data_IF_608769399643
#
_entry.id   IF_608769399643
#
_cell.length_a   1.000
_cell.length_b   1.000
_cell.length_c   1.000
_cell.angle_alpha   90.00
_cell.angle_beta   90.00
_cell.angle_gamma   90.00
#
_symmetry.space_group_name_H-M   'P 1'
#
loop_
_entity.id
_entity.type
_entity.pdbx_description
1 polymer ?
#
# COMPACT_ATOMS: atom_id res chain seq x y z
N UNK A 1 -34.03 49.36 -25.33
CA UNK A 1 -32.74 49.37 -24.75
C UNK A 1 -32.85 47.81 -23.98
N UNK A 2 -31.75 47.44 -23.47
CA UNK A 2 -31.70 46.10 -22.84
C UNK A 2 -32.04 46.40 -21.19
N UNK A 3 -32.61 45.68 -20.78
CA UNK A 3 -33.11 45.51 -19.58
C UNK A 3 -32.24 45.54 -18.30
N UNK A 4 -31.95 45.85 -17.46
CA UNK A 4 -31.10 45.86 -16.31
C UNK A 4 -30.78 44.01 -15.78
N UNK A 5 -31.49 43.53 -15.42
CA UNK A 5 -31.65 41.85 -15.67
C UNK A 5 -30.97 41.38 -17.41
N UNK A 6 -31.52 41.56 -18.15
CA UNK A 6 -30.74 41.37 -19.43
C UNK A 6 -29.26 41.32 -19.47
N UNK A 7 -29.11 42.94 -18.87
CA UNK A 7 -27.31 42.76 -18.85
C UNK A 7 -26.80 42.54 -18.05
N UNK A 8 -27.29 41.95 -17.12
CA UNK A 8 -26.73 41.59 -15.59
C UNK A 8 -26.61 39.35 -15.90
N UNK A 9 -27.70 39.19 -16.32
CA UNK A 9 -27.37 37.80 -17.11
C UNK A 9 -26.86 37.25 -17.93
N UNK A 10 -26.47 38.40 -18.86
CA UNK A 10 -25.18 38.04 -19.95
C UNK A 10 -23.97 38.27 -19.32
N UNK A 11 -24.04 39.02 -18.36
CA UNK A 11 -22.15 38.89 -18.00
C UNK A 11 -22.21 37.76 -17.10
N UNK A 12 -22.83 37.02 -16.88
CA UNK A 12 -22.97 35.59 -16.31
C UNK A 12 -22.61 34.59 -16.92
N UNK A 13 -20.83 33.58 -16.60
CA UNK A 13 -20.71 32.81 -18.09
C UNK A 13 -21.40 31.98 -17.84
N UNK A 14 -22.02 31.11 -16.53
CA UNK A 14 -22.06 30.26 -16.26
C UNK A 14 -23.62 29.75 -16.31
N UNK A 15 -24.45 28.84 -16.48
CA UNK A 15 -25.76 28.56 -16.29
C UNK A 15 -26.09 28.10 -14.78
N UNK A 16 -25.11 27.43 -14.17
CA UNK A 16 -25.21 26.91 -12.70
C UNK A 16 -24.91 28.69 -11.91
N UNK A 17 -24.31 29.52 -12.25
CA UNK A 17 -24.24 30.39 -11.33
C UNK A 17 -25.50 31.69 -12.09
N UNK A 18 -25.88 31.53 -12.96
CA UNK A 18 -27.17 32.47 -13.87
C UNK A 18 -28.51 32.00 -12.25
N UNK A 19 -28.59 30.65 -12.80
CA UNK A 19 -29.72 30.14 -11.37
C UNK A 19 -29.27 30.26 -9.70
N UNK A 20 -28.04 30.36 -9.45
CA UNK A 20 -27.87 30.37 -8.06
C UNK A 20 -28.04 32.38 -7.65
N UNK A 21 -27.79 33.46 -8.61
CA UNK A 21 -27.69 34.15 -8.46
C UNK A 21 -29.11 35.12 -8.48
N UNK A 22 -29.93 34.08 -9.71
CA UNK A 22 -31.58 34.99 -9.60
C UNK A 22 -32.26 34.19 -8.55
N UNK A 23 -32.12 32.76 -7.75
CA UNK A 23 -32.16 32.86 -6.59
C UNK A 23 -31.91 33.93 -5.36
N UNK A 24 -30.85 34.19 -5.14
CA UNK A 24 -30.34 35.15 -4.10
C UNK A 24 -30.88 36.25 -4.21
N UNK A 25 -31.10 37.06 -5.93
CA UNK A 25 -31.65 38.39 -5.81
C UNK A 25 -33.33 38.46 -6.22
N UNK A 26 -33.99 37.21 -6.51
CA UNK A 26 -35.47 37.22 -6.01
C UNK A 26 -36.10 37.31 -4.25
N UNK A 27 -34.53 36.45 -3.99
CA UNK A 27 -35.27 36.64 -2.00
C UNK A 27 -34.82 38.26 -1.91
N UNK A 28 -33.72 38.67 -2.34
CA UNK A 28 -33.55 40.05 -2.27
C UNK A 28 -34.49 41.20 -2.32
N UNK A 29 -35.22 41.32 -3.54
CA UNK A 29 -35.91 41.66 -3.85
C UNK A 29 -37.76 41.68 -3.34
N UNK A 30 -38.07 40.77 -3.18
CA UNK A 30 -39.00 39.93 -1.84
C UNK A 30 -39.16 40.66 -1.08
N UNK A 31 -37.53 40.84 -0.37
CA UNK A 31 -37.40 41.03 1.15
C UNK A 31 -37.52 42.64 0.71
N UNK A 32 -37.06 43.49 -0.43
CA UNK A 32 -36.88 44.82 -0.70
C UNK A 32 -38.24 45.43 -1.09
N UNK A 33 -39.23 45.09 -1.18
CA UNK A 33 -40.77 45.11 -1.81
C UNK A 33 -39.95 46.28 -3.40
N UNK A 34 -38.88 45.55 -4.21
CA UNK A 34 -38.67 46.17 -5.29
C UNK A 34 -38.00 44.79 -6.32
N UNK A 35 -38.30 45.61 -7.69
CA UNK A 35 -37.70 44.82 -8.75
C UNK A 35 -36.39 45.05 -9.24
N UNK A 36 -35.74 44.14 -10.36
CA UNK A 36 -34.99 44.93 -11.21
C UNK A 36 -34.73 46.12 -11.65
N UNK A 37 -35.84 46.89 -11.91
CA UNK A 37 -35.71 47.95 -12.94
C UNK A 37 -36.11 49.28 -11.52
N UNK A 38 -36.81 48.83 -10.60
CA UNK A 38 -37.64 49.69 -9.31
C UNK A 38 -36.13 49.88 -8.58
N UNK A 39 -35.24 49.02 -8.63
CA UNK A 39 -34.14 49.45 -7.42
C UNK A 39 -32.93 50.02 -7.93
N UNK A 40 -33.03 50.19 -9.11
CA UNK A 40 -31.64 50.89 -9.42
C UNK A 40 -31.98 52.43 -9.57
N UNK A 41 -33.22 52.90 -9.45
CA UNK A 41 -33.93 54.04 -9.24
C UNK A 41 -33.96 54.82 -8.45
N UNK A 42 -33.52 54.11 -7.50
CA UNK A 42 -33.19 54.70 -6.00
C UNK A 42 -31.91 54.94 -6.11
N UNK A 43 -31.55 56.46 -4.80
CA UNK A 43 -30.40 56.76 -4.51
C UNK A 43 -29.51 56.01 -3.48
N UNK A 44 -28.44 55.63 -4.46
CA UNK A 44 -27.64 54.55 -3.42
C UNK A 44 -27.25 54.55 -2.28
N UNK A 45 -27.24 56.07 -1.34
CA UNK A 45 -27.26 55.55 0.23
C UNK A 45 -28.45 54.94 0.24
N UNK A 46 -29.47 55.03 -0.07
CA UNK A 46 -31.02 54.32 0.37
C UNK A 46 -30.90 52.65 -0.27
N UNK A 47 -30.30 52.33 -1.40
CA UNK A 47 -30.22 51.02 -1.32
C UNK A 47 -29.42 50.47 -0.47
N UNK A 48 -28.09 51.15 -0.17
CA UNK A 48 -26.88 51.29 0.73
C UNK A 48 -27.95 50.25 2.55
N UNK A 49 -28.81 51.36 2.69
CA UNK A 49 -29.45 50.96 4.02
C UNK A 49 -30.35 49.96 3.61
N UNK A 50 -31.08 49.75 2.80
CA UNK A 50 -32.17 48.69 2.27
C UNK A 50 -30.99 47.08 2.58
N UNK A 51 -29.99 46.85 1.76
CA UNK A 51 -28.92 46.07 2.01
C UNK A 51 -28.42 45.75 3.59
N UNK A 52 -28.27 46.88 4.52
CA UNK A 52 -27.59 46.64 5.88
C UNK A 52 -29.19 45.87 6.13
N UNK A 53 -30.29 46.50 6.25
CA UNK A 53 -31.10 46.13 7.00
C UNK A 53 -31.55 44.79 6.50
N UNK A 54 -31.45 44.40 5.14
CA UNK A 54 -31.52 42.67 5.11
C UNK A 54 -30.41 41.88 5.40
N UNK A 55 -29.01 42.47 5.39
CA UNK A 55 -28.36 41.27 6.21
C UNK A 55 -28.42 41.44 7.84
N UNK A 56 -29.35 42.63 8.63
CA UNK A 56 -29.72 42.39 9.61
C UNK A 56 -30.93 41.15 10.07
N UNK A 57 -31.85 41.44 8.98
CA UNK A 57 -33.16 40.14 8.71
C UNK A 57 -32.75 38.92 8.67
N UNK A 58 -31.29 38.64 7.82
CA UNK A 58 -30.88 37.63 7.82
C UNK A 58 -30.17 36.84 9.07
N UNK A 59 -29.05 38.17 9.50
CA UNK A 59 -28.78 37.69 10.76
C UNK A 59 -29.35 36.83 12.32
N UNK A 60 -30.48 37.85 12.24
CA UNK A 60 -31.87 37.51 12.90
C UNK A 60 -32.19 36.16 12.93
N UNK A 61 -32.40 35.74 11.30
CA UNK A 61 -32.65 34.58 11.03
C UNK A 61 -31.74 33.47 11.67
N UNK A 62 -30.58 33.85 11.13
CA UNK A 62 -29.53 32.81 11.32
C UNK A 62 -29.44 32.82 13.02
N UNK A 63 -29.42 33.35 13.94
CA UNK A 63 -30.02 33.88 15.19
C UNK A 63 -31.25 32.88 15.62
N UNK A 64 -32.45 32.56 14.94
CA UNK A 64 -33.35 31.80 15.51
C UNK A 64 -33.28 30.64 15.12
N UNK A 65 -32.95 30.36 13.91
CA UNK A 65 -33.27 29.09 12.92
C UNK A 65 -31.67 28.78 12.49
N UNK A 66 -30.48 28.63 13.01
CA UNK A 66 -29.18 28.03 12.41
C UNK A 66 -29.43 28.68 10.67
N UNK A 67 -30.09 29.19 10.26
CA UNK A 67 -30.07 29.30 8.95
C UNK A 67 -30.49 30.52 8.05
N UNK A 68 -29.53 31.38 7.00
CA UNK A 68 -28.71 30.63 6.84
C UNK A 68 -27.34 30.24 7.79
N UNK A 69 -26.51 29.68 7.19
CA UNK A 69 -25.21 29.56 8.33
C UNK A 69 -24.36 30.89 7.87
N UNK A 70 -23.54 31.31 9.04
CA UNK A 70 -22.55 32.58 9.04
C UNK A 70 -21.84 32.41 7.73
N UNK A 71 -21.41 31.33 7.07
CA UNK A 71 -20.24 30.93 6.00
C UNK A 71 -20.78 31.26 5.08
N UNK A 72 -22.42 31.64 4.90
CA UNK A 72 -23.00 31.56 3.51
C UNK A 72 -23.53 33.08 3.27
N UNK A 73 -22.79 33.71 4.25
CA UNK A 73 -23.06 35.65 3.90
C UNK A 73 -22.51 36.17 2.57
N UNK A 74 -21.26 35.99 2.48
CA UNK A 74 -20.79 36.22 1.00
C UNK A 74 -21.65 35.77 -0.36
N UNK A 75 -21.66 34.71 -0.30
CA UNK A 75 -22.53 33.82 -1.48
C UNK A 75 -23.23 34.39 -1.62
N UNK A 76 -24.68 35.01 -0.24
CA UNK A 76 -25.91 35.25 -0.70
C UNK A 76 -25.60 36.82 -1.10
N UNK A 77 -24.90 37.41 -0.45
CA UNK A 77 -24.56 38.63 -0.35
C UNK A 77 -23.78 39.43 -1.93
N UNK A 78 -22.44 38.47 -2.71
CA UNK A 78 -22.37 38.41 -4.04
C UNK A 78 -23.07 38.86 -5.44
N UNK A 79 -24.18 38.20 -5.44
CA UNK A 79 -24.85 38.36 -6.82
C UNK A 79 -25.36 39.82 -6.65
N UNK A 80 -26.07 40.25 -5.33
CA UNK A 80 -26.64 41.54 -5.05
C UNK A 80 -25.16 42.71 -5.32
N UNK A 81 -24.12 42.46 -5.21
CA UNK A 81 -22.85 43.20 -5.08
C UNK A 81 -22.59 43.31 -6.45
N UNK A 82 -22.60 42.25 -7.46
CA UNK A 82 -22.66 42.11 -8.89
C UNK A 82 -23.57 43.03 -9.85
N UNK A 83 -25.25 42.60 -9.29
CA UNK A 83 -25.95 43.63 -10.26
C UNK A 83 -25.77 44.92 -9.63
N UNK A 84 -25.17 45.32 -8.88
CA UNK A 84 -25.47 46.81 -8.48
C UNK A 84 -24.63 47.27 -9.35
N UNK A 85 -23.33 46.46 -9.48
CA UNK A 85 -21.64 46.95 -10.09
C UNK A 85 -22.05 46.99 -11.19
N UNK A 86 -22.65 45.77 -11.89
CA UNK A 86 -23.06 45.89 -13.46
C UNK A 86 -24.06 47.32 -13.66
N UNK A 87 -25.01 47.50 -13.01
CA UNK A 87 -25.63 48.83 -13.27
C UNK A 87 -24.83 50.46 -12.84
N UNK A 88 -23.80 50.12 -12.41
CA UNK A 88 -22.97 51.28 -12.40
C UNK A 88 -23.27 51.94 -10.92
N UNK A 89 -23.71 51.17 -9.79
CA UNK A 89 -23.92 51.79 -8.32
C UNK A 89 -22.95 51.36 -7.53
N UNK A 90 -22.45 52.32 -6.75
CA UNK A 90 -21.41 51.99 -6.42
C UNK A 90 -21.46 52.87 -4.91
N UNK A 91 -20.57 51.93 -3.51
CA UNK A 91 -20.41 52.32 -2.79
C UNK A 91 -19.69 51.34 -2.23
N UNK A 92 -19.44 51.84 -0.53
CA UNK A 92 -18.73 50.86 0.44
C UNK A 92 -18.97 49.87 0.77
N UNK A 93 -19.20 48.76 0.37
CA UNK A 93 -19.16 47.79 0.72
C UNK A 93 -18.70 46.61 2.02
N UNK A 94 -17.19 47.16 2.28
CA UNK A 94 -16.76 46.76 3.38
C UNK A 94 -18.01 47.63 4.42
N UNK A 95 -18.78 48.33 4.76
CA UNK A 95 -19.48 48.78 5.93
C UNK A 95 -20.23 47.88 5.84
N UNK A 96 -20.85 47.31 4.63
CA UNK A 96 -21.94 45.95 4.86
C UNK A 96 -21.48 44.88 5.54
N UNK A 97 -19.96 44.06 4.61
CA UNK A 97 -19.58 42.90 4.95
C UNK A 97 -19.00 42.96 6.52
N UNK A 98 -18.64 44.03 7.11
CA UNK A 98 -18.39 44.25 8.45
C UNK A 98 -20.03 43.74 9.33
N UNK A 99 -21.23 43.77 8.92
CA UNK A 99 -22.28 43.49 9.78
C UNK A 99 -22.47 41.81 9.48
N UNK A 100 -21.65 41.26 8.68
CA UNK A 100 -21.64 40.03 8.86
C UNK A 100 -21.67 39.17 10.17
N UNK A 101 -22.14 37.31 10.52
CA UNK A 101 -21.54 36.98 11.45
C UNK A 101 -20.34 36.84 11.39
N UNK A 102 -19.61 35.99 12.15
CA UNK A 102 -18.19 35.51 12.42
C UNK A 102 -18.40 34.60 12.20
N UNK A 103 -17.47 34.12 11.30
CA UNK A 103 -17.10 32.63 10.16
C UNK A 103 -17.20 31.53 11.30
N UNK A 104 -17.82 30.08 10.93
CA UNK A 104 -17.42 29.34 12.03
C UNK A 104 -16.92 27.89 11.52
N UNK A 105 -16.07 26.92 11.94
CA UNK A 105 -15.53 25.98 11.74
C UNK A 105 -16.37 24.95 10.31
N UNK A 106 -15.68 24.78 9.28
CA UNK A 106 -16.78 24.11 8.59
C UNK A 106 -17.22 22.22 9.38
N UNK A 107 -18.53 22.23 8.86
CA UNK A 107 -18.14 20.40 9.56
C UNK A 107 -17.48 19.57 8.01
N UNK A 108 -17.90 18.16 8.63
CA UNK A 108 -17.42 17.03 7.65
C UNK A 108 -16.17 17.22 6.88
N UNK A 109 -14.92 17.39 7.57
CA UNK A 109 -13.90 18.00 7.58
C UNK A 109 -12.95 16.38 7.14
N UNK A 110 -13.13 15.45 7.38
CA UNK A 110 -12.33 14.11 7.87
C UNK A 110 -12.21 13.38 6.78
N UNK A 111 -11.14 13.04 5.87
CA UNK A 111 -10.63 11.96 4.66
C UNK A 111 -11.93 10.74 5.34
N UNK A 112 -12.01 9.94 4.48
CA UNK A 112 -11.77 8.11 4.36
C UNK A 112 -10.78 7.86 4.93
N UNK A 113 -10.89 6.75 5.75
CA UNK A 113 -9.75 5.42 5.98
C UNK A 113 -9.98 4.78 5.00
N UNK A 114 -9.36 3.67 5.50
CA UNK A 114 -9.49 2.15 4.10
C UNK A 114 -10.57 1.09 5.12
N UNK A 115 -10.50 1.28 6.16
CA UNK A 115 -11.64 0.88 6.56
C UNK A 115 -13.26 1.59 5.94
N UNK A 116 -13.41 2.83 5.92
CA UNK A 116 -14.15 3.30 5.12
C UNK A 116 -14.83 2.84 4.04
N UNK A 117 -13.33 3.19 2.92
CA UNK A 117 -13.83 2.24 1.99
C UNK A 117 -13.83 1.05 1.86
N UNK A 118 -13.36 -0.15 2.37
CA UNK A 118 -14.18 -1.47 2.55
C UNK A 118 -15.46 -1.56 2.90
N UNK A 119 -15.99 -1.03 3.81
CA UNK A 119 -17.01 -1.04 4.03
C UNK A 119 -18.16 -0.12 3.22
N UNK A 120 -18.02 0.28 2.42
CA UNK A 120 -18.67 1.12 1.28
C UNK A 120 -18.55 0.24 0.41
N UNK A 121 -17.45 -0.73 -0.32
CA UNK A 121 -17.52 -2.08 -1.12
C UNK A 121 -18.35 -3.19 -0.70
N UNK A 122 -18.15 -3.60 0.52
CA UNK A 122 -18.42 -4.32 0.65
C UNK A 122 -19.93 -4.70 1.13
N UNK A 123 -20.85 -2.94 0.77
CA UNK A 123 -22.43 -2.72 1.28
C UNK A 123 -22.93 -2.98 -0.18
N UNK A 124 -22.17 -3.17 -1.14
CA UNK A 124 -22.91 -3.07 -2.56
C UNK A 124 -22.00 -4.72 -3.46
N UNK A 125 -23.16 -4.67 -4.03
CA UNK A 125 -22.69 -5.71 -5.29
C UNK A 125 -22.26 -5.43 -6.24
N UNK A 126 -22.95 -4.23 -6.68
CA UNK A 126 -23.11 -3.68 -8.21
C UNK A 126 -21.29 -3.61 -8.47
N UNK A 127 -21.18 -4.47 -9.35
CA UNK A 127 -20.08 -4.08 -10.48
C UNK A 127 -19.86 -3.00 -10.54
N UNK A 128 -21.18 -1.77 -10.96
CA UNK A 128 -20.60 -0.39 -11.36
C UNK A 128 -20.16 0.66 -9.78
N UNK A 129 -20.89 0.19 -8.78
CA UNK A 129 -20.62 0.90 -7.71
C UNK A 129 -19.55 0.57 -7.12
N UNK A 130 -19.25 -0.68 -7.06
CA UNK A 130 -17.48 -1.33 -6.91
C UNK A 130 -16.68 -0.14 -7.75
N UNK A 131 -16.70 0.05 -9.30
CA UNK A 131 -16.06 0.55 -10.06
C UNK A 131 -15.43 2.21 -10.15
N UNK A 132 -17.47 2.56 -9.16
CA UNK A 132 -17.16 4.25 -9.34
C UNK A 132 -16.31 4.48 -8.01
N UNK A 133 -16.27 3.80 -6.56
CA UNK A 133 -15.93 3.84 -5.42
C UNK A 133 -14.34 3.71 -5.21
N UNK A 134 -13.85 2.58 -5.75
CA UNK A 134 -12.08 2.73 -6.16
C UNK A 134 -11.95 3.62 -7.34
N UNK A 135 -12.74 4.59 -8.19
CA UNK A 135 -12.59 5.63 -9.29
C UNK A 135 -12.38 6.49 -8.11
N UNK A 136 -13.57 6.85 -7.90
CA UNK A 136 -13.33 7.92 -6.60
C UNK A 136 -12.31 8.09 -5.56
N UNK A 137 -12.05 6.41 -4.92
CA UNK A 137 -10.86 6.69 -4.32
C UNK A 137 -9.57 6.80 -4.68
N UNK A 138 -8.94 6.66 -5.91
CA UNK A 138 -7.93 5.83 -6.54
C UNK A 138 -7.65 7.74 -7.33
N UNK A 139 -8.68 8.23 -7.97
CA UNK A 139 -8.35 9.07 -8.47
C UNK A 139 -8.44 11.04 -7.97
N UNK A 140 -8.86 10.59 -6.69
CA UNK A 140 -9.37 12.27 -5.94
C UNK A 140 -10.28 12.75 -6.84
N UNK A 141 -10.85 12.47 -7.79
CA UNK A 141 -11.14 13.32 -8.61
C UNK A 141 -12.83 14.30 -7.73
N UNK A 142 -13.21 14.98 -8.67
CA UNK A 142 -14.56 15.68 -8.64
C UNK A 142 -15.70 15.23 -8.81
N UNK A 143 -16.47 14.41 -7.66
CA UNK A 143 -17.75 13.57 -8.77
C UNK A 143 -18.72 14.15 -9.68
N UNK A 144 -18.57 15.53 -9.73
CA UNK A 144 -19.25 16.10 -11.17
C UNK A 144 -18.62 16.15 -12.13
N UNK A 145 -17.83 15.32 -12.56
CA UNK A 145 -16.60 15.77 -13.30
C UNK A 145 -17.12 14.34 -14.24
N UNK A 146 -17.41 12.91 -13.36
CA UNK A 146 -17.38 11.47 -13.61
C UNK A 146 -18.81 11.67 -15.05
N UNK A 147 -19.41 12.18 -14.62
CA UNK A 147 -20.46 12.11 -15.93
C UNK A 147 -19.99 12.10 -17.69
N UNK A 148 -18.69 13.19 -17.44
CA UNK A 148 -18.33 13.72 -18.69
C UNK A 148 -17.10 13.00 -19.33
N UNK A 149 -16.75 11.53 -18.46
CA UNK A 149 -15.57 11.33 -18.70
C UNK A 149 -16.02 9.87 -19.72
N UNK A 150 -15.27 9.72 -20.67
CA UNK A 150 -15.13 8.31 -21.38
C UNK A 150 -14.30 7.68 -21.64
N UNK A 151 -15.19 6.51 -21.95
CA UNK A 151 -13.76 4.93 -21.96
C UNK A 151 -12.57 5.24 -22.72
N UNK A 152 -12.52 6.34 -23.88
CA UNK A 152 -11.21 6.74 -24.16
C UNK A 152 -10.17 7.20 -23.74
N UNK A 153 -11.07 8.36 -22.07
CA UNK A 153 -10.26 9.30 -21.62
C UNK A 153 -9.22 8.03 -20.77
N UNK A 154 -9.41 6.84 -20.32
CA UNK A 154 -8.72 6.03 -19.75
C UNK A 154 -7.94 5.17 -20.40
N UNK A 155 -6.32 5.46 -20.30
CA UNK A 155 -5.28 5.02 -20.85
C UNK A 155 -4.79 4.01 -20.11
N UNK A 156 -4.31 2.62 -20.25
CA UNK A 156 -3.92 1.79 -20.18
C UNK A 156 -2.07 2.32 -19.57
N UNK A 157 -1.37 2.06 -18.66
CA UNK A 157 -0.28 1.93 -18.00
C UNK A 157 0.46 1.21 -17.23
N UNK A 158 0.97 0.36 -17.68
CA UNK A 158 1.60 -0.96 -17.12
C UNK A 158 0.51 -1.80 -16.12
N UNK A 159 0.09 -1.87 -15.46
CA UNK A 159 -0.95 -2.44 -14.51
C UNK A 159 -2.49 -1.46 -13.95
N UNK A 160 -1.98 -0.17 -14.14
CA UNK A 160 -2.88 0.56 -13.88
C UNK A 160 -3.57 1.73 -15.07
N UNK A 161 -3.81 2.68 -14.87
CA UNK A 161 -4.53 3.98 -16.05
C UNK A 161 -3.95 5.00 -15.80
N UNK A 162 -4.01 6.11 -16.76
CA UNK A 162 -4.00 7.08 -16.66
C UNK A 162 -5.41 8.10 -17.13
N UNK A 163 -5.63 8.51 -16.33
CA UNK A 163 -7.44 9.60 -16.78
C UNK A 163 -7.47 10.56 -16.94
N UNK A 164 -7.89 11.00 -18.04
CA UNK A 164 -7.66 12.82 -18.72
C UNK A 164 -9.82 13.08 -17.76
N UNK A 165 -9.37 14.07 -17.55
CA UNK A 165 -10.94 14.90 -16.64
C UNK A 165 -10.86 16.42 -17.29
N UNK A 166 -12.22 16.36 -17.52
CA UNK A 166 -12.70 17.57 -18.15
C UNK A 166 -11.90 17.84 -19.82
N UNK A 167 -11.43 16.73 -20.56
CA UNK A 167 -11.49 17.01 -21.84
C UNK A 167 -11.36 18.02 -22.60
N UNK A 168 -10.37 18.59 -23.51
CA UNK A 168 -11.08 19.61 -24.56
C UNK A 168 -11.80 20.92 -23.64
N UNK A 169 -11.25 21.34 -22.20
CA UNK A 169 -11.35 22.48 -21.46
C UNK A 169 -10.44 22.93 -21.03
N UNK A 170 -10.53 24.46 -20.65
CA UNK A 170 -9.92 24.93 -19.99
C UNK A 170 -9.36 24.34 -18.47
N UNK A 171 -9.99 23.53 -18.01
CA UNK A 171 -9.77 23.17 -16.65
C UNK A 171 -9.39 21.13 -16.66
N UNK A 172 -9.02 21.10 -17.99
CA UNK A 172 -8.07 19.57 -18.37
C UNK A 172 -7.28 19.68 -17.34
N UNK A 173 -7.15 18.05 -16.67
CA UNK A 173 -6.01 17.47 -16.07
C UNK A 173 -6.03 15.88 -16.27
N UNK A 174 -5.16 15.28 -15.69
CA UNK A 174 -4.64 13.93 -15.70
C UNK A 174 -4.56 13.49 -13.94
N UNK A 175 -5.38 12.30 -13.99
CA UNK A 175 -4.79 11.92 -12.59
C UNK A 175 -4.80 9.97 -13.11
N UNK A 176 -4.52 9.48 -11.72
CA UNK A 176 -4.37 7.88 -11.96
C UNK A 176 -5.06 7.12 -11.40
N UNK A 177 -5.40 5.83 -11.96
CA UNK A 177 -5.90 4.46 -11.75
C UNK A 177 -4.85 3.68 -11.01
N UNK A 178 -4.76 3.40 -9.73
CA UNK A 178 -4.30 2.32 -9.08
C UNK A 178 -4.37 0.51 -9.76
N UNK A 179 -3.83 -0.21 -9.52
CA UNK A 179 -3.75 -1.92 -10.33
C UNK A 179 -5.06 -2.34 -9.96
N UNK A 180 -5.41 -2.03 -8.79
CA UNK A 180 -6.98 -1.96 -8.05
C UNK A 180 -7.97 -1.89 -8.57
N UNK A 181 -8.38 -0.54 -8.64
CA UNK A 181 -9.00 0.55 -9.25
C UNK A 181 -8.91 0.25 -10.56
N UNK A 182 -8.20 0.24 -11.30
CA UNK A 182 -8.18 0.26 -13.33
C UNK A 182 -8.20 -1.64 -12.99
N UNK A 183 -8.60 -2.55 -12.10
CA UNK A 183 -9.13 -3.98 -12.26
C UNK A 183 -10.52 -3.77 -12.17
N UNK A 184 -11.11 -3.24 -11.39
CA UNK A 184 -12.75 -3.25 -10.77
C UNK A 184 -13.43 -2.19 -12.02
N UNK A 185 -12.86 -1.23 -12.42
CA UNK A 185 -13.22 -0.40 -13.68
C UNK A 185 -12.84 -1.73 -15.07
N UNK A 186 -12.61 -2.20 -15.38
CA UNK A 186 -12.45 -3.14 -16.48
C UNK A 186 -13.61 -4.52 -16.10
N UNK A 187 -13.26 -4.90 -15.16
CA UNK A 187 -14.81 -5.93 -14.51
C UNK A 187 -16.05 -5.20 -14.57
N UNK A 188 -16.43 -4.30 -14.68
CA UNK A 188 -17.32 -3.08 -15.12
C UNK A 188 -17.73 -2.88 -16.12
N UNK A 189 -17.01 -2.72 -17.14
CA UNK A 189 -17.22 -2.32 -18.97
C UNK A 189 -17.22 -4.04 -19.01
N UNK A 190 -16.80 -4.66 -18.46
CA UNK A 190 -17.32 -6.48 -19.18
C UNK A 190 -18.39 -6.55 -19.19
N UNK A 191 -19.75 -6.06 -18.25
CA UNK A 191 -21.20 -6.37 -18.43
C UNK A 191 -21.80 -5.02 -18.98
N UNK A 192 -20.37 -3.89 -19.43
CA UNK A 192 -21.56 -2.68 -20.62
C UNK A 192 -22.08 -3.44 -21.59
N UNK A 193 -23.41 -2.95 -21.85
CA UNK A 193 -23.88 -3.12 -23.83
C UNK A 193 -23.14 -2.34 -24.92
N UNK A 194 -22.38 -0.38 -24.14
CA UNK A 194 -22.02 0.01 -25.36
C UNK A 194 -20.72 0.44 -24.58
N UNK A 195 -19.53 0.18 -25.53
CA UNK A 195 -18.26 -0.34 -25.20
C UNK A 195 -17.07 0.54 -25.81
N UNK A 196 -17.86 1.11 -26.92
CA UNK A 196 -17.27 2.50 -28.07
C UNK A 196 -16.22 3.33 -27.06
N UNK A 197 -15.16 3.63 -27.40
CA UNK A 197 -14.52 4.56 -27.22
C UNK A 197 -14.75 5.85 -26.84
N UNK A 198 -15.86 6.50 -27.55
CA UNK A 198 -16.49 7.79 -27.06
C UNK A 198 -18.18 7.55 -26.12
N UNK A 199 -18.26 6.53 -25.94
CA UNK A 199 -19.11 5.82 -24.52
C UNK A 199 -18.54 6.80 -23.63
N UNK A 200 -19.72 6.75 -22.67
CA UNK A 200 -19.47 7.17 -21.02
C UNK A 200 -18.44 6.22 -20.58
N UNK A 201 -17.96 6.86 -19.53
CA UNK A 201 -17.44 5.55 -18.28
C UNK A 201 -18.61 4.83 -17.83
N UNK A 202 -19.29 5.85 -16.83
CA UNK A 202 -19.94 5.41 -16.03
C UNK A 202 -21.34 6.16 -16.32
N UNK A 203 -22.41 4.63 -16.14
CA UNK A 203 -24.41 5.19 -16.89
C UNK A 203 -24.86 4.54 -15.75
N UNK A 204 -25.97 4.77 -16.02
CA UNK A 204 -26.91 4.55 -14.73
C UNK A 204 -27.09 3.35 -14.90
N UNK A 205 -28.23 2.61 -13.78
CA UNK A 205 -27.97 1.13 -13.99
C UNK A 205 -28.96 0.21 -15.08
N UNK A 206 -29.51 1.03 -16.26
CA UNK A 206 -29.66 0.65 -17.49
C UNK A 206 -28.47 0.27 -18.17
N UNK A 207 -27.60 0.11 -18.00
CA UNK A 207 -25.74 0.40 -18.98
C UNK A 207 -26.05 1.01 -20.05
N UNK A 208 -27.53 2.18 -20.50
CA UNK A 208 -27.39 3.00 -21.61
C UNK A 208 -27.17 4.35 -21.15
N UNK A 209 -27.99 4.79 -20.28
CA UNK A 209 -28.07 5.95 -19.89
C UNK A 209 -27.10 7.17 -19.14
N UNK A 210 -26.45 7.91 -19.76
CA UNK A 210 -25.16 8.67 -18.55
C UNK A 210 -25.74 9.15 -17.35
N UNK A 211 -24.73 9.11 -16.64
CA UNK A 211 -25.10 9.94 -15.34
C UNK A 211 -25.03 11.28 -15.29
N UNK A 212 -26.36 11.52 -14.73
CA UNK A 212 -25.94 13.27 -14.69
C UNK A 212 -25.23 13.30 -13.18
N UNK A 213 -24.50 14.87 -13.00
CA UNK A 213 -24.23 15.15 -11.97
C UNK A 213 -24.93 14.71 -10.59
N UNK A 214 -25.67 15.16 -10.29
CA UNK A 214 -27.23 14.84 -9.41
C UNK A 214 -26.79 13.15 -9.03
N UNK A 215 -27.39 12.40 -10.19
CA UNK A 215 -27.11 10.52 -9.93
C UNK A 215 -25.77 10.16 -9.52
N UNK A 216 -24.60 11.09 -9.75
CA UNK A 216 -23.22 10.57 -9.74
C UNK A 216 -22.95 10.85 -8.43
N UNK A 217 -23.47 11.72 -7.53
CA UNK A 217 -23.69 12.24 -6.29
C UNK A 217 -24.22 10.97 -5.10
N UNK A 218 -25.79 10.81 -6.06
CA UNK A 218 -26.41 9.75 -5.71
C UNK A 218 -25.53 8.17 -5.50
N UNK A 219 -25.29 7.64 -6.28
CA UNK A 219 -24.16 6.28 -6.48
C UNK A 219 -23.74 6.78 -4.92
N UNK A 220 -22.82 7.01 -4.51
CA UNK A 220 -22.28 7.14 -3.63
C UNK A 220 -22.56 7.85 -2.08
N UNK A 221 -24.20 7.98 -2.04
CA UNK A 221 -24.94 8.33 -1.31
C UNK A 221 -25.85 7.18 -0.88
N UNK A 222 -26.12 6.19 -1.90
CA UNK A 222 -26.73 5.15 -1.62
C UNK A 222 -25.99 3.95 -0.87
N UNK A 223 -24.94 3.88 -1.43
CA UNK A 223 -23.99 2.69 -1.32
C UNK A 223 -23.68 3.32 0.43
N UNK A 224 -23.27 4.55 0.93
CA UNK A 224 -22.78 5.26 2.01
C UNK A 224 -24.23 5.03 2.83
N UNK A 225 -25.01 5.04 2.46
CA UNK A 225 -26.70 4.50 2.92
C UNK A 225 -26.76 2.69 3.70
N UNK A 226 -26.46 2.39 2.67
CA UNK A 226 -26.60 0.37 2.59
C UNK A 226 -25.38 0.16 3.71
N UNK A 227 -24.19 1.15 3.57
CA UNK A 227 -22.95 0.65 4.91
C UNK A 227 -22.92 1.13 5.89
N UNK A 228 -24.40 1.82 5.89
CA UNK A 228 -24.51 2.32 7.22
C UNK A 228 -23.46 3.27 8.46
N UNK A 229 -22.43 4.13 7.08
CA UNK A 229 -21.46 4.66 7.45
C UNK A 229 -21.66 6.16 7.42
N UNK A 230 -23.08 6.67 8.37
CA UNK A 230 -23.39 7.39 8.85
C UNK A 230 -23.16 7.74 10.18
N UNK A 231 -21.80 8.45 10.42
CA UNK A 231 -21.24 8.49 11.93
C UNK A 231 -22.09 9.54 12.78
N UNK A 232 -22.81 10.21 12.43
CA UNK A 232 -23.37 11.50 12.39
C UNK A 232 -25.09 11.77 12.50
N UNK A 233 -25.89 10.43 12.26
CA UNK A 233 -27.17 10.28 11.84
C UNK A 233 -27.31 11.26 10.74
N UNK A 234 -27.29 11.77 9.70
CA UNK A 234 -27.55 12.81 9.04
C UNK A 234 -27.24 14.51 9.62
N UNK A 235 -26.12 14.50 11.17
CA UNK A 235 -26.37 15.69 10.79
C UNK A 235 -24.45 16.18 10.75
N UNK A 236 -24.42 17.39 10.27
CA UNK A 236 -23.35 17.61 10.21
C UNK A 236 -22.38 17.98 11.64
N UNK A 237 -21.50 17.13 11.82
CA UNK A 237 -20.21 16.98 12.52
C UNK A 237 -19.26 17.63 11.95
N UNK A 238 -17.96 18.06 13.50
CA UNK A 238 -16.46 18.57 13.05
C UNK A 238 -15.84 17.20 12.74
N UNK A 239 -16.62 15.64 12.74
CA UNK A 239 -15.65 14.22 12.96
C UNK A 239 -16.46 14.09 11.80
N UNK A 240 -17.33 14.56 11.18
CA UNK A 240 -18.08 13.72 10.04
C UNK A 240 -16.78 13.68 8.53
N UNK A 241 -17.41 12.55 7.87
CA UNK A 241 -16.98 12.56 6.64
C UNK A 241 -17.78 13.39 5.39
N UNK A 242 -17.47 13.86 4.61
CA UNK A 242 -18.16 14.66 3.47
C UNK A 242 -18.66 13.51 2.58
N UNK A 243 -19.50 13.37 1.88
CA UNK A 243 -20.13 11.93 1.00
C UNK A 243 -19.05 12.13 0.15
N UNK A 244 -18.66 12.77 -0.40
CA UNK A 244 -17.67 12.71 -1.56
C UNK A 244 -16.48 13.63 -1.56
N UNK A 245 -16.24 14.86 -0.85
CA UNK A 245 -14.94 15.25 -0.58
C UNK A 245 -14.16 14.44 -0.02
N UNK A 246 -14.32 13.67 1.11
CA UNK A 246 -13.87 12.78 1.96
C UNK A 246 -12.86 11.35 0.81
N UNK A 247 -13.41 11.23 -0.01
CA UNK A 247 -12.26 10.53 -1.20
C UNK A 247 -11.52 11.19 -1.52
N UNK A 248 -11.63 12.62 -2.05
CA UNK A 248 -10.68 13.75 -2.12
C UNK A 248 -9.66 14.47 -1.38
N UNK A 249 -10.06 14.02 -0.20
CA UNK A 249 -9.22 14.23 0.85
C UNK A 249 -8.09 13.04 1.47
N UNK A 250 -8.64 11.87 1.10
CA UNK A 250 -8.23 10.89 1.55
C UNK A 250 -7.21 10.57 0.02
N UNK A 251 -6.87 10.48 -0.81
CA UNK A 251 -6.29 10.96 -1.86
C UNK A 251 -4.98 11.81 -1.87
N UNK A 252 -5.14 12.95 -1.45
CA UNK A 252 -4.50 14.00 -1.34
C UNK A 252 -3.29 14.02 0.04
N UNK A 253 -4.01 13.24 1.45
CA UNK A 253 -3.25 13.22 2.80
C UNK A 253 -2.21 12.44 2.27
N UNK A 254 -3.19 10.88 1.16
CA UNK A 254 -2.02 9.68 1.02
C UNK A 254 -1.04 9.94 -0.03
N UNK A 255 -1.05 10.95 -0.55
CA UNK A 255 -0.11 10.86 -1.90
C UNK A 255 0.67 12.25 -0.76
N UNK A 256 0.27 12.39 -0.32
CA UNK A 256 1.29 13.61 0.63
C UNK A 256 2.31 12.98 1.57
N UNK A 257 1.36 11.99 2.04
CA UNK A 257 2.38 11.13 2.83
C UNK A 257 3.62 10.09 2.35
N UNK A 258 3.38 10.15 1.08
CA UNK A 258 4.01 8.89 0.43
C UNK A 258 5.19 10.14 -0.40
N UNK A 259 5.55 11.07 0.02
CA UNK A 259 6.44 12.13 -0.01
C UNK A 259 6.28 12.41 -1.71
N UNK A 260 5.22 12.42 -2.66
CA UNK A 260 4.93 13.70 -3.53
C UNK A 260 5.10 15.07 -3.56
N UNK A 261 5.24 15.72 -4.06
CA UNK A 261 5.68 16.59 -5.13
C UNK A 261 4.24 17.81 -5.01
N UNK A 262 3.84 18.55 -4.24
CA UNK A 262 2.54 18.94 -3.54
C UNK A 262 1.98 19.38 -5.46
N UNK A 263 3.22 19.75 -6.41
CA UNK A 263 2.54 20.25 -7.55
C UNK A 263 1.69 18.89 -8.10
N UNK A 264 2.35 17.92 -8.13
CA UNK A 264 2.10 17.05 -8.62
C UNK A 264 0.46 16.33 -8.27
N UNK A 265 0.41 16.70 -7.15
CA UNK A 265 -0.66 16.21 -6.25
C UNK A 265 -1.82 17.61 -6.73
N UNK A 266 -1.77 18.48 -6.64
CA UNK A 266 -2.70 20.12 -7.07
C UNK A 266 -2.71 19.70 -8.85
N UNK A 267 -1.89 19.19 -9.65
CA UNK A 267 -2.17 18.67 -11.38
C UNK A 267 -3.05 17.19 -11.19
N UNK A 268 -2.86 16.48 -10.50
CA UNK A 268 -3.91 15.45 -10.15
C UNK A 268 -5.08 15.45 -9.73
N UNK A 269 -5.19 16.57 -9.17
CA UNK A 269 -6.58 16.98 -8.83
C UNK A 269 -7.04 17.85 -9.59
N UNK A 270 -6.46 18.59 -10.56
CA UNK A 270 -7.08 20.09 -11.19
C UNK A 270 -7.16 21.27 -10.04
N UNK A 271 -5.91 21.51 -9.56
CA UNK A 271 -5.86 22.51 -8.34
C UNK A 271 -4.90 23.43 -9.19
N UNK A 272 -4.99 24.24 -9.98
CA UNK A 272 -4.43 25.54 -11.00
C UNK A 272 -4.66 26.77 -9.55
N UNK A 273 -2.90 27.04 -10.30
CA UNK A 273 -2.86 28.56 -9.60
C UNK A 273 -2.35 29.18 -10.56
N UNK A 274 -2.83 30.31 -10.97
CA UNK A 274 -1.83 30.99 -12.30
C UNK A 274 -1.67 30.27 -13.68
N UNK A 275 -0.41 29.74 -13.78
CA UNK A 275 -0.06 29.25 -14.98
C UNK A 275 0.48 27.72 -14.48
N UNK A 276 0.17 27.50 -13.44
CA UNK A 276 0.75 26.32 -12.62
C UNK A 276 0.44 24.79 -13.51
N UNK A 277 -0.42 24.97 -14.50
CA UNK A 277 -1.04 23.70 -15.54
C UNK A 277 -0.31 23.82 -16.82
N UNK A 278 0.57 24.75 -16.71
CA UNK A 278 1.39 24.84 -18.59
C UNK A 278 2.85 23.82 -18.67
N UNK A 279 3.37 23.91 -17.10
CA UNK A 279 4.14 23.44 -16.95
C UNK A 279 3.96 21.30 -16.98
N UNK A 280 2.79 20.94 -17.16
CA UNK A 280 2.42 19.89 -17.06
C UNK A 280 2.39 19.41 -18.39
N UNK A 281 2.20 20.30 -19.34
CA UNK A 281 1.91 19.84 -20.54
C UNK A 281 3.28 19.11 -21.66
N UNK A 282 4.22 19.21 -20.79
CA UNK A 282 5.07 18.31 -21.62
C UNK A 282 5.70 17.24 -20.44
N UNK A 283 4.64 17.02 -19.47
CA UNK A 283 4.89 15.75 -18.50
C UNK A 283 3.85 14.80 -19.46
N UNK A 284 4.36 13.37 -19.62
CA UNK A 284 4.16 12.15 -20.59
C UNK A 284 3.23 11.62 -19.07
N UNK A 285 2.03 10.91 -19.87
CA UNK A 285 1.33 9.82 -19.03
C UNK A 285 1.94 9.07 -18.30
N UNK A 286 3.38 8.48 -18.59
CA UNK A 286 3.91 7.33 -18.34
C UNK A 286 5.04 8.53 -17.23
N UNK A 287 5.42 9.16 -17.31
CA UNK A 287 6.14 10.41 -16.54
C UNK A 287 5.33 10.48 -15.23
N UNK A 288 3.97 10.50 -15.06
CA UNK A 288 2.86 11.42 -14.44
C UNK A 288 2.64 9.82 -13.60
N UNK A 289 2.42 8.53 -13.93
CA UNK A 289 2.43 7.21 -13.45
C UNK A 289 3.40 6.87 -12.67
N UNK A 290 4.57 7.38 -12.87
CA UNK A 290 5.79 6.78 -12.21
C UNK A 290 5.94 7.77 -11.21
N UNK A 291 5.17 9.11 -10.59
CA UNK A 291 5.27 9.79 -9.77
C UNK A 291 4.06 9.19 -9.04
N UNK A 292 2.97 8.50 -9.30
CA UNK A 292 2.07 7.86 -8.52
C UNK A 292 2.20 6.63 -7.89
N UNK A 293 3.04 5.87 -8.75
CA UNK A 293 3.30 4.85 -8.35
C UNK A 293 3.85 4.33 -6.61
N UNK A 294 4.50 5.61 -6.20
CA UNK A 294 5.15 5.80 -4.80
C UNK A 294 3.71 5.68 -3.69
N UNK A 295 2.36 6.04 -4.11
CA UNK A 295 1.18 6.30 -3.38
C UNK A 295 0.53 5.25 -3.52
N UNK A 296 0.90 3.99 -4.69
CA UNK A 296 -0.22 3.00 -5.07
C UNK A 296 -0.25 1.43 -3.80
N UNK A 297 1.09 1.55 -2.98
CA UNK A 297 0.51 0.55 -1.92
C UNK A 297 -0.24 1.55 -0.24
N UNK A 298 -0.46 2.33 -0.56
CA UNK A 298 -0.71 3.62 0.50
C UNK A 298 -2.45 3.55 -0.10
N UNK A 299 -2.97 3.51 -1.24
CA UNK A 299 -4.13 3.88 -1.99
C UNK A 299 -4.86 2.58 -2.28
N UNK A 300 -3.96 1.61 -1.96
CA UNK A 300 -4.91 -0.20 -2.58
C UNK A 300 -5.31 -0.43 -1.50
N UNK A 301 -6.49 -1.19 -0.91
CA UNK A 301 -7.17 -1.42 0.03
C UNK A 301 -6.65 -3.04 0.25
N UNK A 302 -6.48 -3.86 -0.57
CA UNK A 302 -5.96 -5.24 -0.32
C UNK A 302 -4.72 -5.04 -0.02
N UNK A 303 -4.32 -5.19 1.21
CA UNK A 303 -3.05 -4.80 1.78
C UNK A 303 -2.34 -6.76 1.63
N UNK A 304 -3.03 -7.50 1.18
CA UNK A 304 -2.16 -9.04 1.46
C UNK A 304 -0.60 -8.70 1.22
N UNK A 305 -0.52 -7.94 0.13
CA UNK A 305 0.89 -8.39 -0.77
C UNK A 305 1.97 -7.59 0.00
N UNK A 306 1.29 -6.33 0.51
CA UNK A 306 2.29 -5.83 1.67
C UNK A 306 2.39 -6.68 3.27
N UNK A 307 1.38 -7.19 3.85
CA UNK A 307 1.60 -8.06 4.60
C UNK A 307 1.97 -9.59 4.17
N UNK A 308 2.36 -9.94 3.30
CA UNK A 308 3.33 -11.01 2.90
C UNK A 308 4.74 -10.51 2.58
N UNK A 309 4.91 -9.25 2.07
CA UNK A 309 6.14 -8.66 2.03
C UNK A 309 7.04 -8.15 3.36
N UNK A 310 5.96 -7.86 4.59
CA UNK A 310 6.10 -7.71 5.79
C UNK A 310 6.53 -8.84 6.68
N UNK A 311 5.67 -10.00 6.52
CA UNK A 311 5.69 -11.27 7.00
C UNK A 311 7.02 -11.42 6.59
N UNK A 312 7.84 -11.76 5.55
CA UNK A 312 8.72 -12.26 4.90
C UNK A 312 9.84 -11.65 5.25
N UNK A 313 10.11 -10.40 5.36
CA UNK A 313 11.06 -9.54 5.96
C UNK A 313 10.95 -9.83 7.72
N UNK A 314 10.09 -10.26 8.64
CA UNK A 314 10.16 -10.90 9.36
C UNK A 314 10.65 -12.16 9.69
N UNK A 315 10.12 -12.92 8.79
CA UNK A 315 10.63 -14.46 9.06
C UNK A 315 12.10 -14.39 8.59
N UNK A 316 12.84 -13.60 7.40
CA UNK A 316 14.02 -13.36 7.13
C UNK A 316 14.85 -12.98 8.34
N UNK A 317 14.52 -12.19 9.27
CA UNK A 317 15.30 -12.02 10.43
C UNK A 317 15.16 -12.82 11.44
N UNK A 318 14.06 -13.02 11.58
CA UNK A 318 14.05 -14.90 12.66
C UNK A 318 14.99 -15.60 12.27
N UNK A 319 14.77 -15.88 10.82
CA UNK A 319 15.68 -17.24 10.01
C UNK A 319 17.43 -16.52 10.57
N UNK A 320 17.87 -15.64 10.30
CA UNK A 320 19.04 -14.90 10.69
C UNK A 320 19.32 -15.06 12.15
N UNK A 321 18.61 -14.36 12.98
CA UNK A 321 18.12 -14.91 14.11
C UNK A 321 18.81 -16.16 14.61
N UNK A 322 17.90 -17.24 14.36
CA UNK A 322 18.11 -18.82 14.65
C UNK A 322 19.04 -19.02 14.16
N UNK A 323 19.44 -19.36 12.85
CA UNK A 323 20.54 -19.65 12.55
C UNK A 323 22.02 -19.07 13.07
N UNK A 324 21.93 -17.82 13.46
CA UNK A 324 23.39 -17.66 14.42
C UNK A 324 23.17 -18.26 16.41
N UNK A 325 21.87 -18.13 16.35
CA UNK A 325 21.90 -18.56 17.58
C UNK A 325 22.09 -20.29 17.65
N UNK A 326 21.46 -21.12 17.01
CA UNK A 326 21.94 -22.79 16.10
C UNK A 326 23.40 -22.53 16.07
N UNK A 327 24.15 -22.06 15.44
CA UNK A 327 25.13 -21.74 15.40
C UNK A 327 26.33 -22.68 16.38
N UNK A 328 26.25 -20.82 17.43
CA UNK A 328 26.46 -20.50 18.73
C UNK A 328 26.13 -21.96 19.64
N UNK A 329 25.04 -22.66 19.79
CA UNK A 329 25.09 -23.73 20.54
C UNK A 329 25.96 -24.81 19.73
N UNK A 330 25.64 -25.13 18.74
CA UNK A 330 26.67 -26.54 18.04
C UNK A 330 28.02 -25.79 18.42
N UNK A 331 28.68 -24.54 18.03
CA UNK A 331 29.89 -24.53 18.02
C UNK A 331 30.05 -24.96 20.54
N UNK A 332 29.26 -24.62 21.10
CA UNK A 332 29.51 -24.77 22.22
C UNK A 332 29.09 -26.39 22.74
N UNK A 333 28.41 -26.86 21.71
CA UNK A 333 28.72 -28.20 21.51
C UNK A 333 29.78 -29.20 21.69
N UNK A 334 30.16 -28.70 20.54
CA UNK A 334 31.31 -28.78 19.97
C UNK A 334 32.66 -28.96 20.49
N UNK A 335 32.42 -27.83 21.56
CA UNK A 335 33.45 -27.61 22.61
C UNK A 335 33.30 -28.22 23.83
N UNK A 336 32.45 -28.64 24.20
CA UNK A 336 31.99 -29.67 25.28
C UNK A 336 32.12 -31.18 25.06
N UNK A 337 32.19 -31.43 24.02
CA UNK A 337 32.51 -32.65 23.26
C UNK A 337 33.72 -32.95 22.85
N UNK A 338 34.54 -32.12 22.16
CA UNK A 338 36.14 -32.00 22.64
C UNK A 338 36.55 -32.01 24.19
N UNK A 339 36.23 -31.32 24.76
CA UNK A 339 36.58 -31.48 26.05
C UNK A 339 35.92 -32.59 26.76
N UNK A 340 35.06 -33.30 27.03
CA UNK A 340 34.75 -34.84 27.52
C UNK A 340 35.94 -35.79 26.77
N UNK A 341 36.13 -36.05 25.06
CA UNK A 341 36.98 -36.25 24.36
C UNK A 341 38.24 -36.69 25.28
N UNK A 342 38.77 -35.73 25.57
CA UNK A 342 39.89 -35.05 25.90
C UNK A 342 40.44 -35.49 27.70
N UNK A 343 39.14 -35.49 28.37
CA UNK A 343 39.00 -35.72 29.82
C UNK A 343 38.97 -37.43 29.55
N UNK A 344 38.29 -38.18 28.70
CA UNK A 344 37.94 -39.28 28.28
C UNK A 344 39.39 -40.48 28.31
N UNK A 345 40.05 -39.66 26.81
CA UNK A 345 41.72 -39.66 26.41
C UNK A 345 42.38 -39.80 27.83
N UNK A 346 42.47 -38.59 28.25
CA UNK A 346 43.37 -38.84 29.45
C UNK A 346 43.21 -39.77 30.46
N UNK A 347 41.86 -40.00 30.91
CA UNK A 347 41.56 -41.10 31.61
C UNK A 347 42.12 -42.36 31.43
N UNK A 348 41.65 -43.01 30.08
CA UNK A 348 42.17 -44.01 29.99
C UNK A 348 43.46 -44.32 29.37
N UNK A 349 44.38 -43.33 29.22
CA UNK A 349 45.42 -43.63 29.19
C UNK A 349 46.63 -43.43 30.16
N UNK A 350 45.74 -42.64 31.29
CA UNK A 350 46.47 -42.75 32.67
C UNK A 350 46.01 -44.45 33.42
N UNK A 351 44.90 -44.74 32.85
CA UNK A 351 44.27 -46.62 33.61
C UNK A 351 45.92 -47.42 32.36
N UNK A 352 45.67 -47.04 31.80
CA UNK A 352 47.08 -47.74 30.82
C UNK A 352 48.14 -47.73 31.73
N UNK A 353 48.79 -46.71 32.08
CA UNK A 353 49.83 -46.23 32.58
C UNK A 353 50.04 -46.51 34.10
N UNK A 354 48.95 -46.50 35.04
CA UNK A 354 49.01 -47.53 35.68
C UNK A 354 49.27 -49.20 36.14
N UNK A 355 48.08 -49.10 34.92
CA UNK A 355 48.22 -50.97 34.50
C UNK A 355 49.42 -51.69 34.13
N UNK A 356 50.30 -50.81 33.13
CA UNK A 356 51.47 -51.33 32.81
C UNK A 356 52.41 -50.86 33.71
N UNK A 357 52.49 -50.29 34.36
CA UNK A 357 54.05 -49.54 35.26
C UNK A 357 55.41 -49.30 34.59
N UNK A 358 55.52 -50.96 34.68
CA UNK A 358 56.59 -51.12 34.39
C UNK A 358 57.29 -50.92 32.71
N UNK A 359 55.91 -50.47 31.83
CA UNK A 359 56.68 -50.02 30.39
C UNK A 359 56.69 -48.26 30.39
N UNK A 360 56.36 -47.41 31.68
CA UNK A 360 56.48 -46.24 31.60
C UNK A 360 57.53 -45.48 32.95
N UNK A 361 58.74 -46.09 32.69
CA UNK A 361 59.91 -45.67 33.93
C UNK A 361 60.69 -44.60 33.26
N UNK A 362 60.01 -44.33 32.14
CA UNK A 362 61.65 -43.16 31.55
C UNK A 362 61.14 -41.80 30.97
N UNK A 363 61.47 -41.43 30.01
CA UNK A 363 61.00 -40.07 30.19
C UNK A 363 59.82 -40.37 28.15
N UNK A 364 59.87 -41.59 27.97
CA UNK A 364 58.93 -41.97 26.75
C UNK A 364 58.76 -43.29 27.04
N UNK A 365 57.49 -44.13 27.08
CA UNK A 365 56.97 -45.08 26.81
C UNK A 365 57.75 -46.36 26.65
N UNK A 366 57.94 -47.50 26.52
CA UNK A 366 58.47 -48.83 26.46
C UNK A 366 57.74 -49.08 25.32
N UNK A 367 57.20 -48.78 24.08
CA UNK A 367 56.35 -49.48 23.03
C UNK A 367 56.54 -50.84 22.60
N UNK A 368 57.87 -51.11 22.28
CA UNK A 368 58.19 -52.75 22.10
C UNK A 368 57.67 -53.79 23.46
N UNK A 369 57.39 -53.03 24.78
CA UNK A 369 57.23 -53.84 25.63
C UNK A 369 55.70 -53.80 25.72
N UNK A 370 54.68 -52.66 25.51
CA UNK A 370 53.79 -52.58 25.56
C UNK A 370 52.92 -53.54 24.28
N UNK A 371 53.38 -53.48 23.16
CA UNK A 371 53.01 -54.36 21.91
C UNK A 371 52.58 -55.57 21.94
N UNK A 372 53.47 -56.86 23.70
CA UNK A 372 53.89 -57.93 23.75
C UNK A 372 52.63 -58.61 24.69
N UNK A 373 52.62 -56.87 25.72
CA UNK A 373 51.51 -57.42 26.81
C UNK A 373 50.00 -56.67 26.78
N UNK A 374 50.10 -56.07 25.96
CA UNK A 374 48.42 -55.47 25.80
C UNK A 374 47.73 -56.31 24.68
N UNK A 375 46.69 -56.76 24.74
CA UNK A 375 45.76 -57.70 23.80
C UNK A 375 45.44 -56.36 22.75
N UNK A 376 45.29 -57.12 21.55
CA UNK A 376 44.86 -56.58 19.84
C UNK A 376 43.55 -55.14 20.25
N UNK A 377 42.68 -55.50 21.32
CA UNK A 377 41.52 -54.51 21.66
C UNK A 377 42.18 -53.47 22.54
N UNK A 378 43.32 -53.49 23.57
CA UNK A 378 43.33 -52.70 24.29
C UNK A 378 44.93 -51.99 23.45
N UNK A 379 45.31 -52.80 22.30
CA UNK A 379 46.04 -51.83 21.51
C UNK A 379 45.52 -50.92 20.39
N UNK A 380 44.38 -51.12 19.84
CA UNK A 380 42.95 -50.19 19.27
C UNK A 380 42.49 -48.85 19.88
N UNK A 381 42.41 -49.29 21.23
CA UNK A 381 41.68 -48.51 22.25
C UNK A 381 43.13 -47.49 22.55
N UNK A 382 43.82 -47.70 23.02
CA UNK A 382 45.45 -46.64 23.18
C UNK A 382 45.78 -46.25 21.76
N UNK A 383 46.02 -46.55 20.50
CA UNK A 383 45.98 -46.35 19.40
C UNK A 383 45.07 -45.05 19.26
N UNK A 384 43.90 -45.26 19.27
CA UNK A 384 43.13 -44.29 19.53
C UNK A 384 43.03 -42.89 20.64
N UNK A 385 43.56 -43.18 21.80
CA UNK A 385 43.23 -41.86 22.32
C UNK A 385 44.65 -41.16 22.40
N UNK A 386 45.68 -41.92 22.38
CA UNK A 386 47.20 -41.66 22.81
C UNK A 386 47.72 -40.34 21.96
N UNK A 387 47.27 -40.26 20.68
CA UNK A 387 47.55 -38.69 19.94
C UNK A 387 46.39 -37.85 20.07
N UNK A 388 45.68 -38.13 20.89
CA UNK A 388 44.31 -37.19 21.85
C UNK A 388 45.11 -36.56 22.80
N UNK A 389 45.86 -37.22 23.91
CA UNK A 389 46.64 -36.54 24.88
C UNK A 389 47.79 -36.05 24.76
N UNK A 390 48.93 -37.16 23.78
CA UNK A 390 50.02 -36.72 23.32
C UNK A 390 50.75 -36.29 21.83
N UNK A 391 50.49 -34.66 22.21
CA UNK A 391 50.28 -34.44 20.45
C UNK A 391 51.39 -33.92 19.85
N UNK A 392 53.02 -33.94 20.79
CA UNK A 392 53.83 -33.69 20.54
C UNK A 392 55.09 -34.81 19.93
N UNK A 393 54.62 -35.89 20.29
CA UNK A 393 55.25 -37.23 20.27
C UNK A 393 54.34 -38.68 19.71
N UNK A 394 54.80 -39.18 18.67
CA UNK A 394 53.83 -40.47 17.88
C UNK A 394 54.25 -41.69 19.37
N UNK A 395 53.25 -42.49 19.83
CA UNK A 395 53.53 -42.94 20.65
C UNK A 395 52.32 -44.26 20.38
N UNK A 396 52.15 -44.28 19.22
CA UNK A 396 51.24 -45.33 18.63
C UNK A 396 52.05 -46.53 18.76
N UNK A 397 51.49 -47.35 19.04
CA UNK A 397 52.01 -49.02 19.64
C UNK A 397 51.80 -49.86 17.83
N UNK A 398 52.54 -50.13 17.21
CA UNK A 398 52.27 -51.01 15.71
C UNK A 398 51.60 -52.15 16.41
N UNK A 399 50.52 -52.49 15.60
CA UNK A 399 50.09 -53.28 15.54
C UNK A 399 50.79 -54.52 14.38
N UNK A 400 51.70 -55.73 15.62
CA UNK A 400 52.04 -56.79 14.78
C UNK A 400 51.85 -56.86 13.18
N UNK A 401 52.56 -56.51 12.12
CA UNK A 401 52.21 -56.25 10.89
C UNK A 401 53.20 -57.56 10.09
N UNK A 402 52.41 -58.75 10.75
CA UNK A 402 52.35 -59.61 9.39
C UNK A 402 50.73 -61.22 9.67
N UNK A 403 50.90 -61.04 10.55
CA UNK A 403 49.88 -62.43 11.01
C UNK A 403 48.46 -61.89 11.02
N UNK A 404 47.82 -60.79 11.51
CA UNK A 404 46.66 -60.36 11.59
C UNK A 404 46.22 -59.99 10.52
N UNK A 405 46.74 -59.02 10.04
CA UNK A 405 46.35 -58.04 8.55
C UNK A 405 46.70 -59.07 7.59
N UNK A 406 47.30 -60.17 7.41
CA UNK A 406 47.61 -61.34 6.44
C UNK A 406 46.37 -61.99 6.35
N UNK A 407 45.80 -62.47 8.01
CA UNK A 407 44.72 -63.14 8.16
C UNK A 407 43.40 -62.41 7.73
N UNK A 408 42.98 -61.15 8.06
CA UNK A 408 41.95 -60.27 7.80
C UNK A 408 42.23 -60.28 6.33
N UNK A 409 43.03 -59.58 5.38
CA UNK A 409 43.43 -59.79 4.22
C UNK A 409 42.73 -61.19 3.56
N UNK A 410 43.51 -62.19 4.25
CA UNK A 410 42.95 -63.54 3.52
C UNK A 410 41.56 -64.00 4.35
N UNK A 411 41.12 -63.43 4.78
CA UNK A 411 39.22 -63.79 5.30
C UNK A 411 38.18 -62.86 4.52
N UNK A 412 38.77 -61.05 4.47
CA UNK A 412 38.11 -60.31 3.64
C UNK A 412 38.15 -60.78 2.31
N UNK A 413 39.71 -61.36 1.41
CA UNK A 413 39.86 -61.30 0.33
C UNK A 413 38.81 -62.75 -0.13
N UNK A 414 38.86 -64.05 1.04
CA UNK A 414 37.81 -64.93 0.85
C UNK A 414 36.26 -64.68 1.32
N UNK A 415 35.61 -63.50 1.39
CA UNK A 415 34.47 -63.14 1.64
C UNK A 415 34.36 -62.60 0.15
N UNK A 416 35.05 -61.42 0.08
CA UNK A 416 34.63 -60.86 -1.25
C UNK A 416 34.90 -61.76 -2.88
N UNK A 417 35.72 -63.07 -2.72
CA UNK A 417 35.59 -63.75 -3.31
C UNK A 417 34.10 -64.44 -3.66
N UNK A 418 34.01 -64.93 -2.85
CA UNK A 418 32.29 -65.86 -2.15
C UNK A 418 31.18 -64.84 -2.51
N UNK A 419 31.11 -63.48 -2.45
CA UNK A 419 30.18 -62.74 -2.79
C UNK A 419 30.38 -62.30 -4.46
N UNK A 420 31.18 -62.39 -5.12
CA UNK A 420 31.51 -62.50 -6.58
C UNK A 420 30.78 -63.52 -6.80
N UNK A 421 31.33 -64.66 -6.48
CA UNK A 421 31.02 -65.77 -7.11
C UNK A 421 29.47 -65.85 -6.99
N UNK A 422 28.54 -65.70 -5.78
CA UNK A 422 27.05 -65.34 -5.60
C UNK A 422 26.49 -64.31 -6.55
N UNK A 423 26.87 -63.20 -6.66
CA UNK A 423 26.69 -62.26 -7.96
C UNK A 423 27.12 -62.94 -9.71
N UNK A 424 27.83 -63.73 -9.17
CA UNK A 424 28.25 -64.17 -11.01
C UNK A 424 27.23 -65.09 -11.22
N UNK A 425 26.93 -66.31 -10.44
CA UNK A 425 25.62 -67.06 -10.57
C UNK A 425 24.23 -66.26 -10.51
N UNK A 426 24.36 -65.55 -10.00
CA UNK A 426 22.83 -64.81 -9.95
C UNK A 426 22.41 -63.90 -11.38
N UNK A 427 23.99 -63.79 -11.99
CA UNK A 427 23.45 -63.53 -13.33
C UNK A 427 23.93 -62.04 -13.09
N UNK A 428 24.38 -61.59 -12.62
CA UNK A 428 24.68 -59.71 -12.19
C UNK A 428 25.69 -59.27 -13.29
N UNK A 429 25.29 -58.61 -13.90
CA UNK A 429 26.28 -57.55 -14.88
C UNK A 429 26.40 -56.34 -14.08
N UNK A 430 26.35 -55.68 -13.39
CA UNK A 430 26.74 -54.21 -13.01
C UNK A 430 28.14 -54.19 -12.42
N UNK A 431 28.35 -52.88 -12.52
CA UNK A 431 29.87 -52.38 -12.04
C UNK A 431 30.18 -52.28 -10.74
N UNK A 432 29.80 -52.97 -9.88
CA UNK A 432 30.01 -53.71 -9.08
C UNK A 432 30.97 -54.60 -8.61
N UNK A 433 30.84 -55.51 -9.64
CA UNK A 433 31.68 -56.74 -9.76
C UNK A 433 32.94 -56.25 -10.26
N UNK A 434 32.99 -55.30 -11.17
CA UNK A 434 33.94 -54.77 -11.21
C UNK A 434 34.81 -53.84 -10.49
N UNK A 435 34.12 -53.16 -9.65
CA UNK A 435 34.57 -52.43 -8.39
C UNK A 435 35.38 -53.22 -7.53
N UNK A 436 34.77 -54.92 -7.24
CA UNK A 436 34.85 -55.56 -5.97
C UNK A 436 36.43 -56.21 -6.54
N UNK A 437 36.54 -56.80 -7.86
CA UNK A 437 37.62 -57.14 -8.41
C UNK A 437 38.48 -56.02 -8.47
N UNK A 438 38.47 -54.98 -8.74
CA UNK A 438 39.46 -53.37 -8.52
C UNK A 438 39.92 -53.52 -6.73
N UNK A 439 38.95 -54.12 -6.23
CA UNK A 439 39.07 -53.85 -4.49
C UNK A 439 39.85 -54.84 -3.91
N UNK A 440 39.71 -56.34 -4.87
CA UNK A 440 40.96 -57.38 -4.54
C UNK A 440 42.39 -57.74 -5.12
N UNK A 441 42.00 -56.03 -6.51
CA UNK A 441 43.87 -55.90 -6.45
C UNK A 441 44.57 -54.80 -5.51
N UNK A 442 43.48 -54.28 -4.78
CA UNK A 442 44.24 -53.13 -3.56
C UNK A 442 45.27 -53.92 -2.72
N UNK A 443 44.43 -54.67 -2.17
CA UNK A 443 44.79 -55.73 -0.76
C UNK A 443 45.48 -56.90 -1.64
#
# INVERSE_FOLDING_TARGET
>A
MATPSQIFYESLKTKATKKVYKLWLEKFFEYAHQDYDSIIKLEPEKIKQIIKDYVIHKKELTRKTGIPSPNSYNAIMTPIQSFLEMNEIEFSWKTIKNLYPQRIPTSNQLPYTDDDIRELLGATTSLRNKAFIHFLSSTGVRVGATPDIRIEDVKEIEDGAVVTIYRDTTEEYRTCLTPEAYTALKRYLEQRIEREPDSVLFTRKNNLTPLTPTSAQDVVRNVRKQAKLSIDNGRKSRRGKSQNHAFRKRFEITLASCDLQQRFIDYMQGHFSGNSKAYFNGVSDEQLYAQFKRAIPALTLDKSTKIEAEKEKEIRIIKEEFDGALKEKLEQQDELMQRMLSELATAKVFAYETRYTECFGGKKPDIQKLSKIMSNEEIEDWNRFIPLVQREQDWTIPTGTKSQEMLRDSKEKREIKDIIKRLKKQGDTSGMIEQLEKMLDVF
#
